data_IF_542283881972
#
_entry.id   IF_542283881972
#
_cell.length_a   1.000
_cell.length_b   1.000
_cell.length_c   1.000
_cell.angle_alpha   90.00
_cell.angle_beta   90.00
_cell.angle_gamma   90.00
#
_symmetry.space_group_name_H-M   'P 1'
#
loop_
_entity.id
_entity.type
_entity.pdbx_description
1 polymer ?
#
# COMPACT_ATOMS: atom_id res chain seq x y z
N UNK A 1 -30.04 -35.10 -58.75
CA UNK A 1 -28.86 -35.29 -57.60
C UNK A 1 -28.17 -33.73 -57.52
N UNK A 2 -28.77 -33.39 -56.41
CA UNK A 2 -27.93 -33.90 -55.16
C UNK A 2 -27.02 -33.36 -55.02
N UNK A 3 -26.84 -32.33 -54.06
CA UNK A 3 -25.81 -31.73 -53.21
C UNK A 3 -25.05 -30.74 -53.89
N UNK A 4 -24.70 -29.51 -53.76
CA UNK A 4 -23.39 -28.38 -53.39
C UNK A 4 -23.58 -27.19 -53.07
N UNK A 5 -24.23 -26.91 -52.08
CA UNK A 5 -24.79 -25.67 -51.44
C UNK A 5 -24.75 -25.92 -49.78
N UNK A 6 -24.10 -26.54 -48.98
CA UNK A 6 -24.26 -26.43 -47.09
C UNK A 6 -22.94 -26.72 -47.13
N UNK A 7 -21.51 -25.86 -46.78
CA UNK A 7 -20.48 -25.77 -45.98
C UNK A 7 -19.68 -24.48 -46.17
N UNK A 8 -20.72 -23.51 -45.49
CA UNK A 8 -20.20 -22.21 -45.36
C UNK A 8 -20.92 -21.55 -43.79
N UNK A 9 -20.96 -22.51 -42.95
CA UNK A 9 -21.85 -21.93 -41.68
C UNK A 9 -20.62 -23.04 -40.71
N UNK A 10 -20.38 -22.12 -39.35
CA UNK A 10 -19.47 -22.02 -38.08
C UNK A 10 -17.76 -22.55 -37.93
N UNK A 11 -17.40 -21.40 -38.42
CA UNK A 11 -16.39 -21.28 -37.23
C UNK A 11 -16.55 -19.61 -37.08
N UNK A 12 -17.81 -19.60 -35.84
CA UNK A 12 -17.73 -18.76 -35.00
C UNK A 12 -16.45 -18.35 -33.69
N UNK A 13 -15.35 -17.88 -33.82
CA UNK A 13 -14.56 -18.05 -32.48
C UNK A 13 -15.45 -17.68 -31.48
N UNK A 14 -15.65 -18.80 -30.57
CA UNK A 14 -16.36 -18.62 -29.50
C UNK A 14 -15.59 -17.06 -28.87
N UNK A 15 -16.90 -16.39 -28.70
CA UNK A 15 -16.10 -15.27 -27.67
C UNK A 15 -16.58 -16.08 -26.44
N UNK A 16 -15.67 -16.66 -25.62
CA UNK A 16 -15.91 -16.96 -24.35
C UNK A 16 -16.18 -16.10 -23.28
N UNK A 17 -17.45 -15.95 -23.35
CA UNK A 17 -18.10 -14.25 -22.14
C UNK A 17 -17.30 -14.88 -20.91
N UNK A 18 -16.61 -14.50 -20.55
CA UNK A 18 -15.86 -14.61 -19.11
C UNK A 18 -16.83 -14.05 -17.96
N UNK A 19 -17.49 -14.87 -17.06
CA UNK A 19 -18.29 -14.92 -16.11
C UNK A 19 -17.25 -15.08 -14.95
N UNK A 20 -16.65 -14.32 -14.41
CA UNK A 20 -15.95 -14.45 -13.41
C UNK A 20 -16.79 -14.09 -12.05
N UNK A 21 -16.97 -15.23 -10.99
CA UNK A 21 -17.67 -15.32 -9.55
C UNK A 21 -16.58 -15.20 -8.62
N UNK A 22 -16.34 -14.68 -7.59
CA UNK A 22 -15.80 -14.47 -6.52
C UNK A 22 -16.69 -14.63 -4.85
N UNK A 23 -16.27 -16.04 -4.27
CA UNK A 23 -17.51 -16.33 -3.20
C UNK A 23 -16.76 -15.84 -1.86
N UNK A 24 -18.19 -16.00 -1.33
CA UNK A 24 -18.28 -14.76 -0.17
C UNK A 24 -16.98 -15.49 0.75
N UNK A 25 -16.53 -14.36 1.84
CA UNK A 25 -15.07 -14.32 1.87
C UNK A 25 -14.00 -15.26 1.44
N UNK A 26 -14.00 -15.10 0.24
CA UNK A 26 -12.97 -15.75 -0.15
C UNK A 26 -12.09 -14.20 -1.13
N UNK A 27 -11.10 -14.75 -1.50
CA UNK A 27 -9.98 -13.83 -2.25
C UNK A 27 -10.06 -14.55 -3.51
N UNK A 28 -10.28 -13.96 -5.29
CA UNK A 28 -9.79 -14.25 -5.78
C UNK A 28 -8.80 -13.12 -6.59
N UNK A 29 -7.63 -14.10 -7.69
CA UNK A 29 -6.88 -12.36 -8.06
C UNK A 29 -7.04 -13.02 -9.72
N UNK A 30 -7.16 -11.52 -10.20
CA UNK A 30 -7.44 -11.66 -11.89
C UNK A 30 -5.89 -12.82 -12.58
N UNK A 31 -6.32 -12.90 -14.25
CA UNK A 31 -4.95 -13.30 -14.79
C UNK A 31 -4.52 -12.50 -14.96
N UNK A 32 -2.82 -12.91 -14.70
CA UNK A 32 -1.93 -11.62 -14.70
C UNK A 32 -0.73 -11.70 -15.97
N UNK A 33 -1.55 -13.12 -17.40
CA UNK A 33 -0.82 -12.96 -18.48
C UNK A 33 -1.28 -11.89 -19.89
N UNK A 34 -2.56 -11.07 -19.41
CA UNK A 34 -2.47 -10.22 -20.32
C UNK A 34 -2.85 -8.71 -19.58
N UNK A 35 -2.46 -7.59 -20.43
CA UNK A 35 -2.73 -6.51 -19.79
C UNK A 35 -3.90 -5.91 -19.62
N UNK A 36 -4.81 -6.53 -20.76
CA UNK A 36 -6.45 -6.09 -21.08
C UNK A 36 -6.96 -6.58 -20.64
N UNK A 37 -8.20 -7.15 -19.82
CA UNK A 37 -8.90 -8.12 -19.76
C UNK A 37 -10.53 -7.63 -19.82
N UNK A 38 -11.51 -8.26 -20.81
CA UNK A 38 -13.17 -8.36 -20.89
C UNK A 38 -13.82 -8.80 -20.11
N UNK A 39 -14.90 -8.59 -19.19
CA UNK A 39 -15.56 -9.90 -18.55
C UNK A 39 -17.06 -9.08 -19.04
N UNK A 40 -17.89 -10.21 -19.04
CA UNK A 40 -19.27 -9.79 -19.52
C UNK A 40 -19.73 -9.90 -18.21
N UNK A 41 -19.57 -10.58 -17.08
CA UNK A 41 -20.11 -10.48 -15.73
C UNK A 41 -19.16 -10.85 -14.79
N UNK A 42 -19.03 -9.80 -13.54
CA UNK A 42 -18.06 -10.20 -12.20
C UNK A 42 -19.17 -9.98 -11.38
N UNK A 43 -19.58 -10.80 -10.78
CA UNK A 43 -19.81 -10.91 -9.42
C UNK A 43 -18.99 -10.98 -8.70
N UNK A 44 -18.52 -10.19 -7.35
CA UNK A 44 -17.58 -10.42 -5.87
C UNK A 44 -19.11 -10.19 -4.59
N UNK A 45 -19.04 -11.66 -4.27
CA UNK A 45 -19.57 -11.93 -3.45
C UNK A 45 -19.75 -11.68 -2.01
N UNK A 46 -20.54 -10.91 -1.02
CA UNK A 46 -20.36 -10.25 -0.02
C UNK A 46 -19.11 -10.74 0.71
N UNK A 47 -18.32 -9.94 1.27
CA UNK A 47 -16.89 -9.67 2.30
C UNK A 47 -15.89 -10.44 1.31
N UNK A 48 -16.15 -10.42 -0.02
CA UNK A 48 -14.89 -11.17 -0.80
C UNK A 48 -14.49 -9.73 -1.23
N UNK A 49 -12.71 -10.55 -1.63
CA UNK A 49 -12.17 -9.73 -2.70
C UNK A 49 -11.57 -9.71 -3.85
N UNK A 50 -11.41 -9.26 -4.96
CA UNK A 50 -11.36 -9.08 -6.12
C UNK A 50 -9.48 -8.53 -6.36
N UNK A 51 -8.85 -9.40 -6.20
CA UNK A 51 -7.24 -8.70 -6.44
C UNK A 51 -6.74 -8.49 -8.17
N UNK A 52 -6.67 -7.56 -8.68
CA UNK A 52 -6.05 -6.35 -10.09
C UNK A 52 -4.97 -6.70 -9.87
N UNK A 53 -4.23 -7.39 -10.46
CA UNK A 53 -2.53 -7.53 -10.48
C UNK A 53 -2.05 -5.90 -11.47
N UNK A 54 -1.05 -5.94 -11.03
CA UNK A 54 -0.25 -4.47 -11.58
C UNK A 54 -0.14 -4.53 -13.13
N UNK A 55 0.05 -5.81 -13.72
CA UNK A 55 0.40 -5.83 -15.23
C UNK A 55 -0.99 -5.26 -15.77
N UNK A 56 -2.14 -5.40 -15.42
CA UNK A 56 -3.55 -5.22 -16.14
C UNK A 56 -3.85 -3.66 -16.18
N UNK A 57 -3.52 -3.05 -17.10
CA UNK A 57 -3.97 -1.62 -17.17
C UNK A 57 -5.30 -1.39 -17.87
N UNK A 58 -6.11 -2.13 -18.24
CA UNK A 58 -7.16 -2.29 -19.03
C UNK A 58 -7.98 -2.77 -18.36
N UNK A 59 -9.32 -2.85 -17.88
CA UNK A 59 -10.70 -3.99 -17.00
C UNK A 59 -11.71 -3.35 -18.13
N UNK A 60 -12.20 -3.47 -18.71
CA UNK A 60 -14.00 -3.53 -19.59
C UNK A 60 -14.87 -5.03 -18.82
N UNK A 61 -15.54 -4.34 -18.11
CA UNK A 61 -16.78 -5.04 -17.61
C UNK A 61 -18.22 -4.80 -18.22
N UNK A 62 -18.66 -5.81 -18.42
CA UNK A 62 -20.33 -5.64 -18.86
C UNK A 62 -21.23 -5.41 -17.52
N UNK A 63 -21.32 -6.39 -16.89
CA UNK A 63 -22.61 -6.55 -15.74
C UNK A 63 -21.09 -6.75 -14.47
N UNK A 64 -20.98 -5.54 -13.08
CA UNK A 64 -20.35 -5.47 -12.48
C UNK A 64 -21.44 -5.85 -10.88
N UNK A 65 -21.02 -6.68 -10.22
CA UNK A 65 -21.95 -6.47 -8.84
C UNK A 65 -20.96 -7.14 -7.78
N UNK A 66 -21.22 -5.93 -7.03
CA UNK A 66 -20.34 -5.80 -5.73
C UNK A 66 -21.18 -6.24 -4.15
N UNK A 67 -20.90 -6.98 -3.96
CA UNK A 67 -21.42 -7.64 -2.42
C UNK A 67 -21.24 -6.46 -1.46
N UNK A 68 -21.93 -6.88 -0.39
CA UNK A 68 -21.89 -5.78 0.77
C UNK A 68 -20.36 -6.06 1.50
N UNK A 69 -20.00 -5.40 1.11
CA UNK A 69 -18.55 -5.00 2.42
C UNK A 69 -17.69 -5.82 1.24
N UNK A 70 -17.73 -5.70 0.16
CA UNK A 70 -16.84 -6.43 -1.32
C UNK A 70 -15.61 -5.81 -1.22
N UNK A 71 -14.75 -6.13 -1.97
CA UNK A 71 -13.42 -5.13 -2.43
C UNK A 71 -12.89 -5.69 -3.67
N UNK A 72 -12.60 -4.60 -4.39
CA UNK A 72 -11.47 -4.70 -5.72
C UNK A 72 -10.35 -4.16 -4.68
N UNK A 73 -9.51 -4.96 -4.94
CA UNK A 73 -7.96 -4.67 -4.33
C UNK A 73 -6.98 -4.73 -5.73
N UNK A 74 -6.19 -3.06 -6.01
CA UNK A 74 -6.13 -3.15 -7.12
C UNK A 74 -4.35 -2.77 -6.56
N UNK A 75 -3.65 -3.83 -7.24
CA UNK A 75 -1.91 -3.49 -6.99
C UNK A 75 -1.13 -2.63 -7.59
N UNK A 76 -0.55 -1.74 -6.58
CA UNK A 76 0.20 -1.13 -7.15
C UNK A 76 1.43 -1.05 -8.04
N UNK A 77 1.11 -0.05 -8.87
CA UNK A 77 1.93 0.29 -10.20
C UNK A 77 1.69 1.64 -11.19
N UNK A 78 3.05 1.64 -11.62
CA UNK A 78 3.18 3.04 -12.55
C UNK A 78 2.42 3.44 -13.56
N UNK A 79 1.79 2.35 -14.08
CA UNK A 79 1.01 2.49 -15.14
C UNK A 79 -0.86 2.65 -14.68
N UNK A 80 -1.00 3.88 -14.81
CA UNK A 80 -2.63 4.22 -15.01
C UNK A 80 -3.63 2.64 -14.95
N UNK A 81 -4.86 2.29 -13.95
CA UNK A 81 -5.62 1.44 -14.50
C UNK A 81 -7.02 2.07 -15.32
N UNK A 82 -7.31 1.67 -16.50
CA UNK A 82 -8.88 2.10 -17.29
C UNK A 82 -9.20 0.94 -16.50
N UNK A 83 -10.60 1.11 -16.07
CA UNK A 83 -11.92 0.54 -15.73
C UNK A 83 -12.90 1.33 -16.31
N UNK A 84 -13.83 0.51 -16.94
CA UNK A 84 -14.74 0.54 -17.71
C UNK A 84 -15.60 -0.56 -17.26
N UNK A 85 -16.76 0.11 -17.28
CA UNK A 85 -18.40 -0.88 -16.34
C UNK A 85 -19.49 -0.11 -16.88
N UNK A 86 -20.21 -1.18 -17.88
CA UNK A 86 -21.56 -1.02 -18.73
C UNK A 86 -22.98 -0.54 -17.54
N UNK A 87 -23.05 -1.52 -16.64
CA UNK A 87 -23.73 -1.54 -15.61
C UNK A 87 -23.10 -2.24 -14.34
N UNK A 88 -22.97 -1.60 -13.17
CA UNK A 88 -22.71 -1.61 -11.62
C UNK A 88 -23.59 -1.28 -11.15
N UNK A 89 -23.67 -2.58 -9.93
CA UNK A 89 -24.24 -2.40 -9.20
C UNK A 89 -23.19 -2.57 -7.38
N UNK A 90 -23.33 -1.74 -6.60
CA UNK A 90 -22.59 -2.02 -5.38
C UNK A 90 -23.11 -1.21 -4.13
N UNK A 91 -23.14 -2.54 -3.44
CA UNK A 91 -23.71 -2.87 -2.29
C UNK A 91 -23.24 -1.85 -1.16
N UNK A 92 -24.01 -2.09 0.19
CA UNK A 92 -23.55 -1.09 0.95
C UNK A 92 -21.83 -1.74 1.83
N UNK A 93 -20.94 -0.65 1.92
CA UNK A 93 -19.33 -0.81 2.46
C UNK A 93 -18.66 -1.29 1.29
N UNK A 94 -19.31 -1.37 -0.03
CA UNK A 94 -18.47 -1.88 -1.15
C UNK A 94 -17.31 -1.17 -1.68
N UNK A 95 -16.04 -1.40 -1.86
CA UNK A 95 -15.05 -0.55 -1.83
C UNK A 95 -14.05 -0.44 -3.36
N UNK A 96 -13.23 0.11 -4.11
CA UNK A 96 -12.68 -0.32 -4.97
C UNK A 96 -11.33 0.92 -4.17
N UNK A 97 -10.11 -0.09 -4.06
CA UNK A 97 -8.82 -0.05 -3.48
C UNK A 97 -7.63 0.57 -4.70
N UNK A 98 -6.99 1.29 -4.84
CA UNK A 98 -5.40 1.16 -5.41
C UNK A 98 -4.39 1.98 -4.50
N UNK A 99 -4.50 2.08 -3.00
CA UNK A 99 -3.55 2.17 -2.00
C UNK A 99 -1.81 1.84 -2.27
N UNK A 100 -1.44 2.95 -2.20
CA UNK A 100 0.31 2.53 -2.25
C UNK A 100 0.66 1.57 -1.42
N UNK A 101 2.22 1.09 -1.78
CA UNK A 101 2.63 -0.36 -1.03
C UNK A 101 3.74 0.85 0.00
N UNK A 102 3.59 0.05 1.60
CA UNK A 102 4.09 1.36 2.67
C UNK A 102 5.77 0.89 2.23
N UNK A 103 6.93 1.91 2.19
CA UNK A 103 8.09 1.29 2.60
C UNK A 103 8.59 0.63 3.38
N UNK A 104 9.55 0.17 3.24
CA UNK A 104 10.87 -0.96 3.88
C UNK A 104 11.83 -0.09 4.19
N UNK A 105 12.65 -0.77 4.86
CA UNK A 105 14.47 -0.25 4.86
C UNK A 105 15.13 -0.41 4.03
N UNK A 106 14.57 -0.94 2.92
CA UNK A 106 15.54 -1.39 1.80
C UNK A 106 14.56 -1.36 0.34
N UNK A 107 13.15 -0.79 0.83
CA UNK A 107 12.55 0.06 -0.69
C UNK A 107 11.37 1.40 0.03
N UNK A 108 11.64 2.21 -0.90
CA UNK A 108 10.95 3.64 -0.99
C UNK A 108 9.23 3.14 -0.54
N UNK A 109 8.60 3.86 -0.12
CA UNK A 109 6.85 3.89 -0.25
C UNK A 109 6.68 4.09 -1.67
N UNK A 110 5.60 3.44 -2.17
CA UNK A 110 4.87 3.93 -3.39
C UNK A 110 3.68 4.58 -3.31
N UNK A 111 3.49 4.96 -4.21
CA UNK A 111 2.42 5.99 -4.93
C UNK A 111 1.02 5.07 -4.93
N UNK A 112 -0.16 5.50 -4.74
CA UNK A 112 -1.44 5.01 -5.27
C UNK A 112 -1.65 4.76 -6.44
N UNK A 113 -2.47 4.06 -6.93
CA UNK A 113 -2.14 3.52 -8.24
C UNK A 113 -2.98 4.71 -9.07
N UNK A 114 -2.80 4.86 -9.88
CA UNK A 114 -4.16 6.09 -10.83
C UNK A 114 -4.87 4.79 -11.32
N UNK A 115 -6.27 5.84 -11.32
CA UNK A 115 -7.48 5.02 -11.57
C UNK A 115 -8.10 6.38 -12.74
N UNK A 116 -8.48 5.48 -13.81
CA UNK A 116 -9.24 5.67 -14.63
C UNK A 116 -10.86 4.98 -14.68
N UNK A 117 -11.90 5.46 -13.82
CA UNK A 117 -13.28 4.80 -13.49
C UNK A 117 -14.14 5.66 -14.38
N UNK A 118 -15.05 4.43 -15.29
CA UNK A 118 -15.95 4.79 -16.40
C UNK A 118 -17.59 4.04 -15.91
N UNK A 119 -18.29 4.45 -15.28
CA UNK A 119 -19.38 3.72 -15.26
C UNK A 119 -20.19 4.20 -16.13
N UNK A 120 -21.53 3.28 -16.84
CA UNK A 120 -22.30 4.01 -17.67
C UNK A 120 -23.59 3.66 -17.45
N UNK A 121 -24.26 2.76 -16.52
CA UNK A 121 -24.88 2.77 -15.29
C UNK A 121 -24.55 2.64 -14.07
N UNK A 122 -24.66 3.12 -12.89
CA UNK A 122 -24.21 3.02 -11.76
C UNK A 122 -25.59 2.82 -10.63
N UNK A 123 -25.96 1.89 -9.88
CA UNK A 123 -26.85 1.69 -8.77
C UNK A 123 -25.99 1.42 -7.65
N UNK A 124 -25.86 1.95 -6.55
CA UNK A 124 -24.89 2.65 -5.74
C UNK A 124 -25.46 3.27 -4.60
N UNK A 125 -25.44 2.78 -3.38
CA UNK A 125 -25.75 3.70 -2.27
C UNK A 125 -24.47 4.96 -2.00
N UNK A 126 -23.51 3.99 -1.78
CA UNK A 126 -22.48 4.87 -1.81
C UNK A 126 -20.76 4.42 -3.09
N UNK A 127 -20.17 5.18 -3.67
CA UNK A 127 -19.38 4.80 -4.76
C UNK A 127 -18.16 4.81 -3.77
N UNK A 128 -17.28 4.13 -3.12
CA UNK A 128 -16.07 4.41 -2.39
C UNK A 128 -15.09 4.08 -3.29
N UNK A 129 -14.11 4.68 -3.16
CA UNK A 129 -12.53 4.76 -3.72
C UNK A 129 -11.55 5.16 -3.19
N UNK A 130 -10.55 4.00 -2.16
CA UNK A 130 -9.37 4.51 -1.58
C UNK A 130 -8.00 4.24 -2.19
N UNK A 131 -7.04 5.69 -2.41
CA UNK A 131 -6.76 5.34 -3.60
C UNK A 131 -5.30 6.31 -2.77
N UNK A 132 -4.71 6.43 -1.32
CA UNK A 132 -4.02 6.69 -0.69
C UNK A 132 -2.54 6.24 -1.33
N UNK A 133 -1.70 6.98 -0.89
CA UNK A 133 -0.39 7.04 -0.68
C UNK A 133 0.15 6.20 0.33
N UNK A 134 1.63 4.98 -0.20
CA UNK A 134 2.13 4.35 0.91
C UNK A 134 2.72 5.13 2.17
N UNK A 135 2.59 4.58 3.62
CA UNK A 135 3.34 4.93 4.33
C UNK A 135 5.08 4.77 4.37
N UNK A 136 5.56 6.25 4.70
CA UNK A 136 7.27 5.68 4.43
C UNK A 136 7.84 4.90 5.24
N UNK A 137 8.72 4.89 4.67
CA UNK A 137 9.44 3.16 6.05
C UNK A 137 10.10 3.92 7.19
N UNK A 138 9.98 3.36 8.09
CA UNK A 138 10.65 3.67 9.80
C UNK A 138 12.48 4.36 9.66
N UNK A 139 12.96 5.38 10.07
CA UNK A 139 14.07 5.30 10.29
C UNK A 139 14.70 3.99 11.51
N UNK A 140 16.53 3.73 10.99
CA UNK A 140 17.00 3.05 11.77
C UNK A 140 16.61 3.64 13.49
N UNK A 141 17.28 2.35 14.77
CA UNK A 141 17.93 2.70 15.38
C UNK A 141 18.83 2.62 15.59
N UNK A 142 19.28 3.86 16.26
CA UNK A 142 21.07 4.41 17.03
C UNK A 142 21.58 2.68 17.54
N UNK A 143 22.66 2.58 16.76
CA UNK A 143 23.88 1.71 17.75
C UNK A 143 23.45 2.11 18.99
N UNK A 144 23.93 1.07 20.32
CA UNK A 144 23.74 1.70 21.68
C UNK A 144 25.41 1.68 21.40
N UNK A 145 25.80 2.01 22.63
CA UNK A 145 27.09 2.59 22.94
C UNK A 145 27.74 1.20 23.64
N UNK A 146 29.44 1.10 23.24
CA UNK A 146 30.03 -0.01 24.16
C UNK A 146 30.34 0.51 25.54
N UNK A 147 29.85 -0.71 26.68
CA UNK A 147 30.61 -0.40 27.75
C UNK A 147 32.32 -0.01 28.20
N UNK A 148 32.24 0.60 28.59
CA UNK A 148 34.05 1.14 29.23
C UNK A 148 34.22 -0.40 30.04
N UNK A 149 35.59 -0.83 30.24
CA UNK A 149 36.37 -1.49 30.58
C UNK A 149 36.58 -0.94 31.95
N UNK A 150 36.73 -1.62 32.67
CA UNK A 150 36.75 -1.67 34.62
C UNK A 150 37.91 -2.12 35.05
N UNK A 151 38.96 -1.16 35.64
CA UNK A 151 40.23 -0.85 35.85
C UNK A 151 40.63 -1.89 36.48
N UNK A 152 41.95 -2.47 36.04
CA UNK A 152 42.90 -3.60 36.97
C UNK A 152 43.26 -3.07 38.67
N UNK A 153 43.78 -4.01 39.12
CA UNK A 153 44.36 -4.01 40.69
C UNK A 153 45.69 -3.35 40.88
N UNK A 154 46.43 -3.72 39.61
CA UNK A 154 47.88 -3.35 39.39
C UNK A 154 48.23 -2.23 39.15
N UNK A 155 47.79 -1.99 37.50
CA UNK A 155 47.84 -0.36 37.45
C UNK A 155 46.67 -0.22 36.29
N UNK A 156 45.85 0.85 36.26
CA UNK A 156 44.88 1.23 35.53
C UNK A 156 43.34 2.27 35.63
N UNK A 157 43.21 2.95 34.53
CA UNK A 157 41.71 4.02 34.88
C UNK A 157 40.73 2.93 34.30
N UNK A 158 39.62 2.97 34.57
CA UNK A 158 38.25 2.63 34.26
C UNK A 158 37.96 3.41 33.19
N UNK A 159 37.90 2.51 32.15
CA UNK A 159 37.41 3.59 30.41
C UNK A 159 35.92 3.54 30.65
N UNK A 160 35.95 5.01 30.15
CA UNK A 160 34.43 5.33 29.91
C UNK A 160 33.71 4.60 28.87
N UNK A 161 32.42 4.83 28.92
CA UNK A 161 31.63 4.06 27.98
C UNK A 161 31.44 5.19 26.80
N UNK A 162 30.97 4.43 25.50
CA UNK A 162 31.07 5.28 24.13
C UNK A 162 29.44 5.51 24.34
N UNK A 163 29.67 6.68 23.62
CA UNK A 163 28.38 7.05 23.44
C UNK A 163 27.62 6.58 22.33
N UNK A 164 26.12 6.28 22.54
CA UNK A 164 24.98 5.59 21.52
C UNK A 164 24.82 6.63 19.97
N UNK A 165 25.04 6.06 19.18
CA UNK A 165 24.47 6.98 17.79
C UNK A 165 23.30 7.40 17.63
N UNK A 166 22.93 8.37 17.29
CA UNK A 166 22.07 8.98 16.76
C UNK A 166 20.55 7.42 15.93
N UNK A 167 19.50 7.76 16.08
CA UNK A 167 18.69 7.20 15.47
C UNK A 167 18.62 7.94 13.59
N UNK A 168 18.37 7.05 12.68
CA UNK A 168 18.27 8.28 11.54
C UNK A 168 16.78 8.68 11.63
N UNK A 169 16.20 9.38 10.48
CA UNK A 169 15.26 9.72 9.97
C UNK A 169 14.26 8.90 9.38
N UNK A 170 13.01 9.01 9.75
CA UNK A 170 12.00 8.36 8.95
C UNK A 170 11.92 8.69 7.84
N UNK A 171 11.44 7.57 6.52
CA UNK A 171 11.66 7.89 5.39
C UNK A 171 10.03 9.12 4.64
N UNK A 172 10.22 9.57 3.57
CA UNK A 172 8.98 10.17 3.48
C UNK A 172 7.73 9.15 2.80
N UNK A 173 6.91 9.29 2.93
CA UNK A 173 4.73 8.71 2.14
C UNK A 173 4.94 9.18 0.92
N UNK A 174 4.38 8.50 0.21
CA UNK A 174 4.50 8.67 -1.23
C UNK A 174 2.92 9.09 -1.44
N UNK A 175 2.97 9.98 -2.56
CA UNK A 175 1.81 10.31 -2.89
C UNK A 175 0.85 9.76 -3.27
N UNK A 176 -0.50 10.31 -2.98
CA UNK A 176 -1.98 10.12 -2.89
C UNK A 176 -2.06 9.53 -5.18
N UNK A 177 -3.41 8.96 -5.14
CA UNK A 177 -3.03 8.59 -6.57
C UNK A 177 -4.12 10.18 -7.19
N UNK A 178 -3.60 10.25 -8.65
CA UNK A 178 -5.15 10.78 -9.80
C UNK A 178 -5.89 9.93 -9.91
N UNK A 179 -7.44 10.29 -9.71
CA UNK A 179 -8.52 9.71 -9.72
C UNK A 179 -9.53 10.13 -10.72
N UNK A 180 -9.66 9.96 -11.92
CA UNK A 180 -10.75 10.13 -12.44
C UNK A 180 -11.77 9.30 -12.93
N UNK A 181 -13.21 9.82 -12.23
CA UNK A 181 -14.51 9.08 -12.46
C UNK A 181 -15.41 10.09 -13.21
N UNK A 182 -15.54 9.35 -14.23
CA UNK A 182 -16.73 9.29 -15.53
C UNK A 182 -18.18 8.62 -14.87
N UNK A 183 -19.04 9.43 -14.97
CA UNK A 183 -20.11 8.81 -13.97
C UNK A 183 -21.55 9.48 -14.57
N UNK A 184 -23.10 8.57 -14.74
CA UNK A 184 -23.95 9.23 -14.93
C UNK A 184 -24.13 10.36 -14.36
N UNK A 185 -25.53 11.31 -14.93
CA UNK A 185 -25.65 12.50 -14.68
C UNK A 185 -26.26 12.33 -13.20
N UNK A 186 -27.20 11.24 -13.10
CA UNK A 186 -28.34 11.38 -12.05
C UNK A 186 -27.58 10.54 -11.02
N UNK A 187 -26.37 9.75 -11.08
CA UNK A 187 -25.94 9.60 -9.74
C UNK A 187 -25.49 10.63 -8.46
N UNK A 188 -25.90 10.82 -7.70
CA UNK A 188 -25.84 11.98 -6.38
C UNK A 188 -24.29 11.98 -6.15
N UNK A 189 -23.84 13.58 -6.03
CA UNK A 189 -22.60 13.92 -5.50
C UNK A 189 -22.30 13.68 -4.64
N UNK A 190 -23.19 13.83 -2.97
CA UNK A 190 -22.69 13.09 -1.49
C UNK A 190 -22.75 11.61 -1.79
N UNK A 191 -22.72 10.69 -2.79
CA UNK A 191 -22.84 9.78 -3.10
C UNK A 191 -21.13 9.21 -2.98
N UNK A 192 -20.60 9.94 -3.87
CA UNK A 192 -19.46 9.86 -4.17
C UNK A 192 -18.16 9.92 -3.15
N UNK A 193 -17.43 8.67 -2.91
CA UNK A 193 -16.46 9.18 -1.71
C UNK A 193 -14.85 8.39 -1.68
N UNK A 194 -14.06 9.45 -2.10
CA UNK A 194 -13.05 9.29 -3.25
C UNK A 194 -11.88 9.87 -1.91
N UNK A 195 -11.17 9.14 -1.53
CA UNK A 195 -10.01 8.92 -0.51
C UNK A 195 -8.97 9.32 -1.54
N UNK A 196 -7.92 10.24 -1.99
CA UNK A 196 -6.27 10.04 -2.48
C UNK A 196 -5.39 10.91 -1.46
N UNK A 197 -5.37 11.27 -0.31
CA UNK A 197 -4.48 11.47 0.96
C UNK A 197 -3.11 10.87 0.37
N UNK A 198 -1.93 11.60 0.54
CA UNK A 198 -0.71 11.21 0.79
C UNK A 198 -0.33 10.22 1.91
N UNK A 199 0.40 9.40 1.47
CA UNK A 199 1.00 8.72 2.66
C UNK A 199 1.40 8.85 3.46
N UNK A 200 1.29 8.67 5.08
CA UNK A 200 2.06 9.40 6.32
C UNK A 200 3.42 9.27 6.07
N UNK A 201 4.09 10.25 6.61
CA UNK A 201 5.92 9.50 6.71
C UNK A 201 6.26 8.60 7.81
N UNK A 202 7.68 8.42 7.57
CA UNK A 202 7.80 7.20 8.28
C UNK A 202 8.19 8.02 9.66
N UNK A 203 8.07 6.75 10.80
CA UNK A 203 8.80 6.85 12.17
C UNK A 203 10.15 7.30 11.98
N UNK A 204 10.51 8.37 13.62
CA UNK A 204 11.64 8.49 13.39
C UNK A 204 12.56 7.17 13.87
N UNK A 205 13.95 7.34 13.73
CA UNK A 205 14.46 6.29 14.16
C UNK A 205 14.78 6.70 15.81
N UNK A 206 14.60 5.46 16.73
CA UNK A 206 15.13 6.13 17.84
C UNK A 206 16.47 6.05 18.50
N UNK A 207 17.57 7.23 18.93
CA UNK A 207 18.51 7.12 19.27
C UNK A 207 19.29 5.72 20.02
N UNK A 208 20.47 5.77 19.94
CA UNK A 208 21.18 4.41 20.51
C UNK A 208 21.64 4.59 22.40
N UNK A 209 21.62 3.79 23.26
CA UNK A 209 21.78 3.63 24.72
C UNK A 209 22.85 4.20 25.02
N UNK A 210 23.28 4.77 25.93
CA UNK A 210 24.66 5.30 26.49
C UNK A 210 25.20 3.36 26.96
N UNK A 211 26.78 3.77 26.27
CA UNK A 211 27.46 2.71 27.19
C UNK A 211 27.73 2.79 28.15
N UNK A 212 27.52 1.98 29.13
CA UNK A 212 28.00 2.09 30.91
C UNK A 212 29.23 2.56 31.15
N UNK A 213 29.91 3.02 31.99
CA UNK A 213 31.06 3.14 32.05
C UNK A 213 31.61 2.40 33.10
N UNK A 214 33.14 1.68 33.02
CA UNK A 214 33.74 0.96 33.89
C UNK A 214 33.71 0.52 35.13
N UNK A 215 33.26 -0.44 35.86
CA UNK A 215 32.57 -0.59 37.29
C UNK A 215 33.73 0.10 37.90
N UNK A 216 33.22 0.28 39.01
CA UNK A 216 34.86 0.77 39.99
C UNK A 216 35.33 -0.56 40.66
N UNK A 217 35.78 -0.72 40.99
CA UNK A 217 36.83 -1.99 41.73
C UNK A 217 37.83 -1.48 43.11
N UNK A 218 37.21 -2.30 43.93
CA UNK A 218 38.10 -2.45 45.30
C UNK A 218 39.11 -3.03 45.55
N UNK A 219 40.37 -2.77 45.40
CA UNK A 219 41.74 -3.70 45.43
C UNK A 219 41.86 -3.63 46.76
N UNK A 220 43.09 -4.00 47.13
CA UNK A 220 43.41 -4.93 48.25
C UNK A 220 44.09 -4.10 49.61
N UNK A 221 44.32 -2.66 48.82
CA UNK A 221 44.86 -1.03 49.40
C UNK A 221 44.55 -0.08 48.78
N UNK A 222 43.81 -0.15 47.94
CA UNK A 222 42.94 1.52 47.47
C UNK A 222 41.35 0.80 46.46
N UNK A 223 40.56 1.65 46.60
CA UNK A 223 39.87 1.74 45.35
C UNK A 223 40.19 2.44 43.86
N UNK A 224 39.47 1.38 42.87
CA UNK A 224 39.59 2.66 41.75
C UNK A 224 38.28 2.77 41.41
N UNK A 225 38.46 4.03 41.47
CA UNK A 225 36.85 4.87 40.90
C UNK A 225 36.40 4.14 39.14
N UNK A 226 34.87 4.47 38.92
CA UNK A 226 34.51 3.59 37.77
C UNK A 226 34.36 4.94 36.53
N UNK A 227 34.51 4.79 35.33
CA UNK A 227 34.21 4.82 33.98
C UNK A 227 33.23 6.02 34.05
N UNK A 228 33.39 6.74 33.63
CA UNK A 228 31.62 7.35 33.45
C UNK A 228 31.03 7.51 32.10
N UNK A 229 29.46 6.74 32.34
CA UNK A 229 28.93 6.65 31.04
C UNK A 229 29.17 7.33 30.12
N UNK A 230 28.56 6.85 28.73
CA UNK A 230 28.21 7.73 27.67
C UNK A 230 27.33 8.80 27.32
N UNK A 231 26.95 8.96 26.49
CA UNK A 231 25.69 10.18 26.28
C UNK A 231 24.64 8.93 25.47
N UNK A 232 23.31 9.08 25.63
CA UNK A 232 22.31 8.50 24.39
C UNK A 232 22.45 9.20 23.20
N UNK A 233 22.08 8.63 21.95
CA UNK A 233 22.00 9.06 20.65
C UNK A 233 20.64 9.92 20.90
N UNK A 234 20.64 11.16 19.54
CA UNK A 234 19.49 11.87 19.39
C UNK A 234 17.82 10.90 18.73
N UNK A 235 17.02 11.08 19.32
CA UNK A 235 16.12 10.32 17.78
C UNK A 235 16.25 11.05 16.57
N UNK A 236 15.99 10.35 15.55
CA UNK A 236 15.54 11.01 14.16
C UNK A 236 14.69 11.67 14.11
N UNK A 237 14.40 12.49 12.87
CA UNK A 237 13.31 13.10 12.45
C UNK A 237 11.95 12.45 12.31
N UNK A 238 11.01 12.35 12.15
CA UNK A 238 9.55 11.48 11.80
C UNK A 238 10.06 12.38 9.76
N UNK A 239 9.69 11.38 8.77
CA UNK A 239 9.47 11.39 7.75
C UNK A 239 8.37 12.66 7.13
N UNK A 240 8.19 13.28 6.43
CA UNK A 240 7.23 14.21 5.40
C UNK A 240 6.27 13.63 4.97
N UNK A 241 5.04 13.49 4.90
CA UNK A 241 3.95 13.17 4.22
C UNK A 241 3.83 13.53 2.88
N UNK A 242 3.35 12.44 1.99
CA UNK A 242 3.56 12.47 0.62
C UNK A 242 2.50 13.30 0.48
N UNK A 243 2.53 14.09 -0.71
CA UNK A 243 1.90 14.95 -1.54
C UNK A 243 0.25 14.24 -1.23
N UNK A 244 -1.12 14.77 -1.31
CA UNK A 244 -2.27 14.30 -2.04
C UNK A 244 -2.26 14.49 -3.03
N UNK A 245 -3.14 13.41 -3.94
CA UNK A 245 -3.38 13.49 -5.43
C UNK A 245 -4.53 14.41 -5.92
N UNK A 246 -5.23 13.67 -6.43
CA UNK A 246 -6.33 14.70 -7.25
C UNK A 246 -7.43 13.80 -7.95
N UNK A 247 -8.91 14.56 -7.20
CA UNK A 247 -10.19 13.53 -7.81
C UNK A 247 -10.68 14.54 -9.00
N UNK A 248 -11.05 13.96 -10.24
CA UNK A 248 -11.52 14.62 -11.07
C UNK A 248 -12.65 13.92 -11.51
N UNK A 249 -14.40 14.72 -11.27
CA UNK A 249 -15.60 13.87 -11.66
C UNK A 249 -15.75 14.43 -13.33
N UNK A 250 -16.23 13.77 -13.78
CA UNK A 250 -16.71 13.66 -15.26
C UNK A 250 -18.37 13.55 -15.26
N UNK A 251 -19.43 14.13 -15.67
CA UNK A 251 -20.37 13.73 -15.94
C UNK A 251 -20.85 13.46 -17.41
N UNK A 252 -21.76 13.00 -17.64
CA UNK A 252 -22.40 12.58 -19.02
C UNK A 252 -23.80 12.27 -19.02
#
# INVERSE_FOLDING_TARGET
MRKLCLLAALVCPWACAQVLQVETHSLMRLPNTASTLTLERLDVADYATLLVPSNVTQLSIGQLHLGREARIAIVPSQQPLAMSVTQAELADGSQITSRGAPGTYTKAARPGRDLNLRFNALNAPVLSVDARGGTGAPGYVGLDGANGQAPGCTWGSAGRGADGSNGSDGQPGAAGALVRLELPRDYPAEQIKVVVDGGAGGAAGPGGKPGVGGKPKGCFVYTADGGKSGHPGAAGQPGPAGAAGTVTVQRF
#
